data_IF_024850009210
#
_entry.id   IF_024850009210
#
_cell.length_a   1.000
_cell.length_b   1.000
_cell.length_c   1.000
_cell.angle_alpha   90.00
_cell.angle_beta   90.00
_cell.angle_gamma   90.00
#
_symmetry.space_group_name_H-M   'P 1'
#
loop_
_entity.id
_entity.type
_entity.pdbx_description
1 polymer ?
#
# COMPACT_ATOMS: atom_id res chain seq x y z
N UNK A 1 0.52 -10.61 -2.69
CA UNK A 1 -0.61 -11.24 -2.98
C UNK A 1 -0.74 -11.93 -4.16
N UNK A 2 -0.61 -13.40 -3.88
CA UNK A 2 -0.88 -14.56 -4.84
C UNK A 2 -1.92 -15.73 -5.29
N UNK A 3 -2.69 -15.30 -4.68
CA UNK A 3 -4.27 -16.06 -5.14
C UNK A 3 -5.20 -14.78 -4.23
N UNK A 4 -7.09 -15.41 -5.33
CA UNK A 4 -7.79 -14.70 -4.69
C UNK A 4 -7.82 -14.83 -3.25
N UNK A 5 -7.89 -15.92 -2.44
CA UNK A 5 -8.05 -16.18 -0.92
C UNK A 5 -7.10 -15.00 -0.19
N UNK A 6 -5.83 -15.09 -0.98
CA UNK A 6 -4.85 -13.81 -0.12
C UNK A 6 -5.15 -12.26 0.05
N UNK A 7 -6.20 -12.32 -1.54
CA UNK A 7 -6.70 -10.91 -1.54
C UNK A 7 -7.88 -10.45 -0.61
N UNK A 8 -8.58 -11.50 -0.23
CA UNK A 8 -9.81 -11.82 0.42
C UNK A 8 -9.31 -11.52 1.76
N UNK A 9 -8.24 -12.37 2.60
CA UNK A 9 -7.66 -12.18 3.76
C UNK A 9 -7.03 -10.77 3.84
N UNK A 10 -6.29 -10.43 3.17
CA UNK A 10 -5.59 -8.61 2.73
C UNK A 10 -6.49 -7.46 3.30
N UNK A 11 -7.82 -8.12 2.63
CA UNK A 11 -9.27 -7.07 2.48
C UNK A 11 -9.64 -6.79 4.12
N UNK A 12 -9.58 -7.97 4.93
CA UNK A 12 -10.13 -8.05 6.27
C UNK A 12 -8.81 -7.56 6.98
N UNK A 13 -7.70 -8.13 6.52
CA UNK A 13 -6.57 -7.28 7.31
C UNK A 13 -6.20 -5.86 7.30
N UNK A 14 -6.60 -5.51 6.19
CA UNK A 14 -6.56 -3.88 6.07
C UNK A 14 -7.66 -3.31 6.69
N UNK A 15 -8.70 -3.60 7.03
CA UNK A 15 -9.92 -3.11 7.64
C UNK A 15 -10.65 -2.27 6.40
N UNK A 16 -10.76 -2.69 5.41
CA UNK A 16 -11.41 -1.90 3.94
C UNK A 16 -12.73 -2.84 3.93
N UNK A 17 -12.59 -4.01 4.28
CA UNK A 17 -13.98 -4.84 4.22
C UNK A 17 -14.40 -5.53 5.25
N UNK A 18 -15.44 -5.61 6.13
CA UNK A 18 -15.90 -6.37 7.37
C UNK A 18 -16.25 -7.84 6.91
N UNK A 19 -17.08 -7.79 5.95
CA UNK A 19 -17.77 -9.25 4.73
C UNK A 19 -16.97 -9.01 4.04
N UNK A 20 -16.03 -10.00 3.65
CA UNK A 20 -15.26 -10.04 1.91
C UNK A 20 -16.16 -11.10 1.03
N UNK A 21 -16.40 -10.40 -0.53
CA UNK A 21 -16.87 -11.67 -1.30
C UNK A 21 -15.90 -12.63 -1.52
N UNK A 22 -16.81 -13.68 -2.23
CA UNK A 22 -15.65 -14.57 -3.42
C UNK A 22 -15.05 -13.51 -4.46
N UNK A 23 -13.56 -13.67 -4.50
CA UNK A 23 -12.94 -13.10 -5.53
C UNK A 23 -12.35 -14.19 -6.46
N UNK A 24 -12.44 -13.68 -7.73
CA UNK A 24 -12.32 -14.63 -8.80
C UNK A 24 -11.04 -14.04 -8.83
N UNK A 25 -9.55 -15.52 -10.39
CA UNK A 25 -9.05 -14.92 -10.78
C UNK A 25 -8.95 -13.78 -11.22
N UNK A 26 -9.63 -13.07 -11.86
CA UNK A 26 -9.61 -11.70 -12.88
C UNK A 26 -9.81 -10.92 -11.58
N UNK A 27 -10.46 -10.89 -10.38
CA UNK A 27 -10.66 -10.05 -9.53
C UNK A 27 -9.07 -9.57 -8.99
N UNK A 28 -8.61 -10.84 -8.30
CA UNK A 28 -7.06 -10.64 -8.63
C UNK A 28 -6.07 -9.70 -9.28
N UNK A 29 -6.31 -10.23 -10.73
CA UNK A 29 -5.23 -9.37 -11.90
C UNK A 29 -5.94 -8.30 -11.97
N UNK A 30 -6.96 -7.61 -11.43
CA UNK A 30 -7.51 -6.51 -11.75
C UNK A 30 -6.89 -5.59 -10.31
N UNK A 31 -6.91 -6.45 -9.25
CA UNK A 31 -6.43 -5.52 -8.13
C UNK A 31 -4.88 -5.51 -8.13
N UNK A 32 -4.31 -6.71 -8.62
CA UNK A 32 -2.74 -6.40 -8.90
C UNK A 32 -2.26 -5.28 -9.84
N UNK A 33 -2.47 -5.18 -11.21
CA UNK A 33 -2.95 -4.11 -11.85
C UNK A 33 -3.00 -2.64 -11.13
N UNK A 34 -4.06 -2.76 -10.40
CA UNK A 34 -4.31 -1.46 -10.05
C UNK A 34 -3.07 -1.21 -8.69
N UNK A 35 -2.55 -2.58 -8.06
CA UNK A 35 -1.50 -2.17 -7.31
C UNK A 35 -0.13 -1.94 -7.63
N UNK A 36 0.29 -2.18 -8.80
CA UNK A 36 1.51 -2.32 -9.74
C UNK A 36 1.38 -0.91 -10.02
N UNK A 37 0.19 -0.05 -10.58
CA UNK A 37 0.31 1.45 -10.81
C UNK A 37 -0.02 2.19 -9.81
N UNK A 38 -0.71 2.08 -8.50
CA UNK A 38 -0.10 2.96 -7.57
C UNK A 38 1.16 2.99 -6.78
N UNK A 39 1.96 1.65 -7.36
CA UNK A 39 3.70 1.18 -6.94
C UNK A 39 4.46 2.19 -8.28
N UNK A 40 3.99 2.39 -9.19
CA UNK A 40 5.15 2.74 -10.35
C UNK A 40 4.84 4.18 -9.99
N UNK A 41 3.75 4.80 -10.30
CA UNK A 41 3.18 6.29 -9.80
C UNK A 41 4.14 6.93 -8.77
N UNK A 42 3.70 6.66 -7.61
CA UNK A 42 4.20 6.40 -6.78
C UNK A 42 5.73 6.56 -6.42
N UNK A 43 6.82 5.38 -6.87
CA UNK A 43 7.93 5.24 -7.51
C UNK A 43 8.73 6.16 -8.44
N UNK A 44 7.71 7.09 -9.31
CA UNK A 44 8.14 7.75 -9.96
C UNK A 44 8.42 9.39 -9.30
N UNK A 45 6.97 9.57 -9.17
CA UNK A 45 7.08 10.62 -7.72
C UNK A 45 8.07 10.74 -7.06
N UNK A 46 8.48 10.01 -6.40
CA UNK A 46 10.04 9.89 -5.46
C UNK A 46 11.43 10.11 -6.07
N UNK A 47 11.33 9.85 -7.38
CA UNK A 47 12.20 9.94 -8.22
C UNK A 47 12.37 11.50 -8.82
N UNK A 48 11.09 12.27 -8.50
CA UNK A 48 11.25 13.60 -9.10
C UNK A 48 10.79 13.30 -11.01
N UNK A 49 10.30 12.18 -10.95
CA UNK A 49 9.57 12.09 -12.25
C UNK A 49 8.04 12.06 -12.33
N UNK A 50 7.65 12.54 -13.50
CA UNK A 50 6.19 11.83 -13.69
C UNK A 50 5.95 10.84 -14.10
N UNK A 51 4.62 10.38 -13.56
CA UNK A 51 3.91 9.03 -13.54
C UNK A 51 3.54 8.95 -15.27
N UNK A 52 3.26 7.71 -15.58
CA UNK A 52 3.04 7.34 -16.76
C UNK A 52 1.32 7.84 -17.60
N UNK A 53 1.20 7.98 -18.35
CA UNK A 53 0.26 8.25 -18.65
C UNK A 53 -0.97 7.39 -18.80
N UNK A 54 -0.70 6.04 -18.69
CA UNK A 54 -1.04 4.90 -18.75
C UNK A 54 -1.48 4.83 -17.13
N UNK A 55 -1.07 4.50 -16.43
CA UNK A 55 -0.83 4.60 -14.73
C UNK A 55 -1.78 5.61 -14.63
N UNK A 56 -1.62 6.78 -15.12
CA UNK A 56 -2.39 7.99 -14.68
C UNK A 56 -3.92 7.88 -14.92
N UNK A 57 -4.01 7.24 -16.35
CA UNK A 57 -5.71 6.90 -16.82
C UNK A 57 -5.90 5.96 -16.15
N UNK A 58 -5.44 4.97 -15.83
CA UNK A 58 -6.25 3.94 -15.05
C UNK A 58 -6.35 4.24 -13.54
N UNK A 59 -5.39 5.09 -12.74
CA UNK A 59 -5.71 4.99 -11.17
C UNK A 59 -6.97 6.27 -11.38
N UNK A 60 -7.01 7.32 -12.54
CA UNK A 60 -8.39 7.84 -12.30
C UNK A 60 -9.68 7.58 -12.83
N UNK A 61 -9.64 6.54 -13.77
CA UNK A 61 -10.86 5.65 -14.15
C UNK A 61 -11.16 5.06 -13.28
N UNK A 62 -10.36 4.48 -12.16
CA UNK A 62 -11.06 3.69 -10.62
C UNK A 62 -11.07 4.83 -9.81
N UNK A 63 -10.36 5.63 -9.48
CA UNK A 63 -11.42 6.72 -8.71
C UNK A 63 -12.53 7.70 -9.08
N UNK A 64 -12.58 7.33 -10.19
CA UNK A 64 -13.97 7.78 -10.56
C UNK A 64 -15.53 6.98 -10.48
N UNK A 65 -14.99 5.92 -9.87
CA UNK A 65 -16.47 5.08 -9.42
C UNK A 65 -16.83 4.86 -8.05
N UNK A 66 -18.23 4.47 -7.81
CA UNK A 66 -19.03 4.69 -6.49
C UNK A 66 -17.70 4.10 -5.72
N UNK A 67 -17.25 4.72 -4.49
CA UNK A 67 -16.48 4.21 -3.28
C UNK A 67 -16.89 3.38 -2.79
N UNK A 68 -16.40 2.48 -1.44
CA UNK A 68 -17.12 1.78 -0.54
C UNK A 68 -17.51 2.82 0.42
N UNK A 69 -19.14 2.49 1.05
CA UNK A 69 -19.36 3.56 2.30
C UNK A 69 -19.65 2.96 3.34
N UNK A 70 -19.62 3.23 4.33
CA UNK A 70 -19.56 2.95 5.56
C UNK A 70 -21.30 2.80 6.13
N UNK A 71 -21.64 2.00 6.56
CA UNK A 71 -23.15 1.59 6.72
C UNK A 71 -23.25 2.02 8.62
N UNK A 72 -24.16 3.03 9.42
CA UNK A 72 -23.91 2.68 10.61
C UNK A 72 -25.12 2.11 11.25
N UNK A 73 -25.40 1.02 12.05
CA UNK A 73 -25.70 -0.07 12.32
C UNK A 73 -26.66 0.23 13.83
N UNK A 74 -27.47 0.41 14.01
CA UNK A 74 -28.61 0.44 14.85
C UNK A 74 -27.28 0.80 16.23
N UNK A 75 -27.02 -0.33 16.57
CA UNK A 75 -26.00 -0.69 17.54
C UNK A 75 -24.75 0.35 17.88
N UNK A 76 -24.70 1.26 16.81
CA UNK A 76 -23.59 2.19 16.49
C UNK A 76 -22.45 1.73 16.09
N UNK A 77 -22.15 0.80 15.90
CA UNK A 77 -20.83 0.35 15.27
C UNK A 77 -21.31 0.76 13.57
N UNK A 78 -19.89 0.64 13.56
CA UNK A 78 -19.83 1.01 11.76
C UNK A 78 -19.62 -0.55 10.61
N UNK A 79 -20.35 -1.20 9.80
CA UNK A 79 -19.79 -2.10 8.95
C UNK A 79 -19.18 -1.56 7.35
N UNK A 80 -19.01 -2.13 6.82
CA UNK A 80 -18.55 -2.18 5.42
C UNK A 80 -18.30 -3.23 4.78
N UNK A 81 -19.51 -3.06 3.58
CA UNK A 81 -19.39 -4.03 2.80
C UNK A 81 -19.01 -3.13 1.56
N UNK A 82 -18.97 -4.10 0.52
CA UNK A 82 -18.95 -3.68 -1.21
C UNK A 82 -18.21 -4.72 -2.02
N UNK A 83 -17.77 -4.58 -3.35
CA UNK A 83 -17.31 -5.22 -4.60
C UNK A 83 -15.87 -4.50 -4.55
N UNK A 84 -14.97 -5.30 -5.41
CA UNK A 84 -14.06 -5.53 -5.84
C UNK A 84 -13.66 -3.95 -6.55
N UNK A 85 -14.46 -3.41 -7.34
CA UNK A 85 -14.93 -2.04 -7.76
C UNK A 85 -15.41 -0.94 -6.60
N UNK A 86 -15.58 -1.10 -6.02
CA UNK A 86 -15.99 0.00 -4.56
C UNK A 86 -14.57 -0.08 -3.73
N UNK A 87 -13.93 -1.41 -3.79
CA UNK A 87 -12.69 -1.31 -2.56
C UNK A 87 -11.48 -0.92 -3.68
N UNK A 88 -11.19 -0.97 -5.26
CA UNK A 88 -10.20 -0.29 -5.73
C UNK A 88 -10.67 0.77 -6.34
N UNK A 89 -11.84 1.72 -6.52
CA UNK A 89 -12.45 3.32 -6.02
C UNK A 89 -11.70 3.99 -5.12
N UNK A 90 -12.17 3.28 -3.42
CA UNK A 90 -11.51 3.81 -2.54
C UNK A 90 -10.06 3.94 -2.46
N UNK A 91 -9.48 3.03 -2.88
CA UNK A 91 -7.81 2.60 -2.83
C UNK A 91 -7.49 3.77 -3.87
N UNK A 92 -7.57 3.83 -5.00
CA UNK A 92 -7.40 4.68 -6.25
C UNK A 92 -7.45 6.33 -5.44
N UNK A 93 -9.17 6.49 -4.71
CA UNK A 93 -8.87 7.91 -4.86
C UNK A 93 -8.07 8.64 -3.33
N UNK A 94 -7.71 7.15 -2.30
CA UNK A 94 -7.04 7.71 -1.29
C UNK A 94 -5.35 8.12 -2.04
N UNK A 95 -5.29 7.27 -3.26
CA UNK A 95 -3.73 7.15 -3.37
C UNK A 95 -3.79 8.93 -3.84
N UNK A 96 -4.70 9.17 -4.72
CA UNK A 96 -5.07 10.65 -5.29
C UNK A 96 -5.12 11.62 -4.18
N UNK A 97 -5.64 11.41 -3.25
CA UNK A 97 -5.66 12.61 -2.31
C UNK A 97 -4.22 12.42 -1.63
N UNK A 98 -3.48 11.44 -1.54
CA UNK A 98 -1.74 11.24 -1.01
C UNK A 98 -1.53 12.07 -1.54
N UNK A 99 -0.99 12.07 -3.35
CA UNK A 99 -0.38 12.25 -4.25
C UNK A 99 -0.59 13.98 -4.57
N UNK A 100 -1.48 14.40 -4.22
CA UNK A 100 -1.74 15.91 -3.65
C UNK A 100 -1.41 16.47 -2.22
N UNK A 101 -1.65 15.68 -1.46
CA UNK A 101 -1.15 16.05 -0.51
C UNK A 101 0.22 16.52 0.25
N UNK A 102 0.41 17.31 0.98
CA UNK A 102 1.60 18.62 1.13
C UNK A 102 2.92 16.93 1.73
N UNK A 103 2.03 16.18 2.57
CA UNK A 103 2.40 15.22 3.79
C UNK A 103 3.38 13.83 2.05
N UNK A 104 3.26 13.84 1.05
CA UNK A 104 3.61 12.95 0.19
C UNK A 104 5.06 12.95 0.67
N UNK A 105 5.70 13.72 0.59
CA UNK A 105 7.39 13.87 1.28
C UNK A 105 7.52 12.71 2.40
N UNK A 106 6.78 12.40 3.18
CA UNK A 106 6.68 11.51 4.01
C UNK A 106 6.55 10.35 3.70
N UNK A 107 6.36 9.80 2.29
CA UNK A 107 6.26 8.35 1.52
C UNK A 107 7.94 8.09 1.45
N UNK A 108 8.58 6.63 1.86
CA UNK A 108 9.88 6.64 1.22
C UNK A 108 9.83 4.88 1.21
N UNK A 109 11.12 4.90 0.14
CA UNK A 109 11.52 3.48 -0.04
C UNK A 109 12.28 2.96 1.54
N UNK A 110 12.17 1.89 1.47
CA UNK A 110 12.75 0.95 2.19
C UNK A 110 14.41 0.90 1.85
N UNK A 111 15.80 1.27 3.22
CA UNK A 111 16.73 1.23 2.73
C UNK A 111 17.58 0.58 2.27
N UNK A 112 16.86 -1.05 2.80
CA UNK A 112 16.87 -2.17 2.23
C UNK A 112 17.07 -2.28 0.77
N UNK A 113 18.18 -2.85 0.11
CA UNK A 113 17.90 -2.86 -1.16
C UNK A 113 17.57 -4.21 -1.85
N UNK A 114 17.02 -5.14 -1.00
CA UNK A 114 15.89 -5.90 -1.48
C UNK A 114 14.51 -6.08 -1.46
N UNK A 115 14.45 -4.76 -1.02
CA UNK A 115 13.23 -4.80 -0.02
C UNK A 115 12.49 -3.57 -1.23
N UNK A 116 11.15 -4.17 -1.49
CA UNK A 116 10.40 -2.81 -2.45
C UNK A 116 9.57 -2.46 -1.94
N UNK A 117 9.12 -2.15 -0.82
CA UNK A 117 8.25 -1.84 0.05
C UNK A 117 8.42 -0.71 0.45
N UNK A 118 6.75 0.55 -0.22
CA UNK A 118 6.71 1.63 0.63
C UNK A 118 6.54 2.18 1.31
N UNK A 119 6.30 3.17 2.20
CA UNK A 119 5.97 3.33 3.58
C UNK A 119 5.47 4.79 3.95
N UNK A 120 5.02 5.51 4.84
CA UNK A 120 4.92 6.28 5.50
C UNK A 120 5.75 6.34 6.35
N UNK A 121 6.22 7.86 6.60
CA UNK A 121 7.30 7.50 7.72
C UNK A 121 6.81 8.84 9.00
N UNK A 122 6.02 8.03 9.43
CA UNK A 122 4.98 8.42 10.91
C UNK A 122 6.45 9.27 12.00
N UNK A 123 7.07 8.81 12.00
CA UNK A 123 7.99 9.14 13.09
C UNK A 123 8.15 10.32 13.14
N UNK A 124 8.37 10.86 14.50
CA UNK A 124 8.34 12.45 15.24
C UNK A 124 9.69 13.49 14.44
N UNK A 125 10.94 12.43 13.63
CA UNK A 125 12.02 13.34 13.33
C UNK A 125 12.17 12.80 11.72
N UNK A 126 11.34 12.05 10.90
CA UNK A 126 10.95 12.07 9.57
C UNK A 126 12.14 10.93 9.43
N UNK A 127 13.30 10.22 10.15
CA UNK A 127 13.92 9.61 10.29
C UNK A 127 14.27 8.19 10.05
N UNK A 128 13.31 7.63 10.01
CA UNK A 128 12.69 6.60 9.50
C UNK A 128 13.38 5.86 8.17
N UNK A 129 14.30 4.89 8.49
CA UNK A 129 15.10 4.11 7.32
C UNK A 129 14.02 2.75 6.55
N UNK A 130 13.24 2.20 7.46
CA UNK A 130 13.26 0.85 6.90
C UNK A 130 11.50 0.63 7.40
N UNK A 131 11.13 0.14 6.58
CA UNK A 131 9.70 0.09 5.81
C UNK A 131 8.97 -0.83 7.58
N UNK A 132 9.84 -1.23 8.36
CA UNK A 132 8.79 -1.84 9.86
C UNK A 132 10.35 -2.64 10.20
N UNK A 133 10.67 -2.53 11.62
CA UNK A 133 11.16 -3.50 12.40
C UNK A 133 11.77 -4.76 12.45
N UNK A 134 10.25 -5.66 12.30
CA UNK A 134 10.06 -7.26 12.30
C UNK A 134 10.72 -7.20 10.90
N UNK A 135 10.28 -6.27 9.26
CA UNK A 135 10.73 -7.03 8.50
C UNK A 135 12.27 -6.72 8.07
N UNK A 136 12.26 -5.16 8.57
CA UNK A 136 14.11 -5.18 7.38
C UNK A 136 14.62 -4.34 8.68
N UNK A 137 14.08 -3.57 10.03
CA UNK A 137 14.83 -3.30 10.94
C UNK A 137 15.95 -4.32 11.79
N UNK A 138 15.19 -5.55 11.73
CA UNK A 138 15.96 -6.52 12.29
C UNK A 138 17.46 -6.78 11.57
N UNK A 139 16.61 -7.34 10.30
CA UNK A 139 17.44 -7.66 9.44
C UNK A 139 18.61 -7.10 9.50
N UNK A 140 18.84 -5.28 8.97
CA UNK A 140 19.81 -4.01 9.31
C UNK A 140 20.85 -4.22 10.48
N UNK A 141 19.91 -4.65 11.86
CA UNK A 141 20.92 -4.69 12.81
C UNK A 141 21.93 -6.28 12.80
N UNK A 142 21.13 -7.23 12.17
CA UNK A 142 22.19 -8.71 12.56
C UNK A 142 22.80 -8.51 11.70
N UNK A 143 22.48 -8.12 10.49
CA UNK A 143 23.85 -7.81 9.46
C UNK A 143 24.90 -6.61 9.81
N UNK A 144 24.88 -5.77 10.70
CA UNK A 144 25.77 -4.62 11.33
C UNK A 144 26.40 -5.54 12.36
N UNK A 145 25.70 -6.44 13.33
CA UNK A 145 26.33 -6.84 14.26
C UNK A 145 27.08 -7.98 13.62
N UNK A 146 26.97 -8.91 12.64
CA UNK A 146 27.62 -10.05 11.81
C UNK A 146 29.09 -9.27 11.34
N UNK A 147 29.06 -8.07 10.51
CA UNK A 147 30.30 -7.12 10.12
C UNK A 147 30.97 -6.70 11.44
N UNK A 148 30.62 -6.13 12.47
CA UNK A 148 31.49 -5.80 13.81
C UNK A 148 32.25 -7.50 14.31
N UNK A 149 31.68 -8.58 14.49
CA UNK A 149 32.31 -9.24 14.73
C UNK A 149 32.99 -10.39 13.85
N UNK A 150 32.53 -10.33 12.39
CA UNK A 150 33.63 -10.45 11.24
C UNK A 150 35.23 -10.10 11.50
N UNK A 151 35.29 -8.98 11.81
CA UNK A 151 36.51 -8.20 11.91
C UNK A 151 37.73 -9.04 12.49
N UNK A 152 38.47 -10.12 12.21
CA UNK A 152 39.42 -10.75 13.15
C UNK A 152 40.47 -9.61 13.43
N UNK A 153 40.73 -9.66 14.59
CA UNK A 153 41.89 -9.36 15.28
C UNK A 153 43.30 -9.56 14.76
#
# INVERSE_FOLDING_TARGET
MLSPASLAEWTRAAGLLDETPEFTARDLAEAVEVREAVYRTVWARLEDRPPTEADVDLLNAHATRPRLVPTLLPDGSTRREGTLSGLLATLAADLLDLLGDPDFGRIKRCANTDCTRLYIDSSRGGNRQWCGMSECGNRAKVKAFRRRHREPH
#
